data_IF_086150321725
#
_entry.id   IF_086150321725
#
_cell.length_a   1.000
_cell.length_b   1.000
_cell.length_c   1.000
_cell.angle_alpha   90.00
_cell.angle_beta   90.00
_cell.angle_gamma   90.00
#
_symmetry.space_group_name_H-M   'P 1'
#
loop_
_entity.id
_entity.type
_entity.pdbx_description
1 polymer ?
#
# COMPACT_ATOMS: atom_id res chain seq x y z
N UNK A 1 10.52 1.71 -0.84
CA UNK A 1 10.67 1.54 0.61
C UNK A 1 9.61 1.31 1.62
N UNK A 2 8.97 2.46 1.49
CA UNK A 2 7.86 2.70 2.63
C UNK A 2 7.45 1.68 2.72
N UNK A 3 6.79 0.50 2.60
CA UNK A 3 6.05 -0.29 3.06
C UNK A 3 6.88 -1.42 3.60
N UNK A 4 8.12 -1.18 3.21
CA UNK A 4 8.97 -2.45 4.56
C UNK A 4 9.45 -1.85 5.52
N UNK A 5 10.03 -0.29 5.53
CA UNK A 5 10.06 0.05 6.71
C UNK A 5 9.16 0.65 7.58
N UNK A 6 7.66 0.38 7.33
CA UNK A 6 6.65 0.69 7.79
C UNK A 6 6.32 -0.77 8.42
N UNK A 7 6.61 -1.93 8.47
CA UNK A 7 6.57 -3.13 8.70
C UNK A 7 4.87 -3.35 7.72
N UNK A 8 4.68 -3.12 7.02
CA UNK A 8 3.97 -3.49 6.17
C UNK A 8 3.99 -4.94 5.22
N UNK A 9 4.79 -5.38 5.46
CA UNK A 9 5.50 -7.11 5.16
C UNK A 9 6.31 -7.86 6.50
N UNK A 10 5.27 -9.00 6.63
CA UNK A 10 5.71 -10.21 6.80
C UNK A 10 6.05 -11.45 6.53
N UNK A 11 5.34 -12.44 5.60
CA UNK A 11 5.48 -13.36 5.24
C UNK A 11 6.42 -13.20 3.61
N UNK A 12 5.43 -11.44 3.26
CA UNK A 12 6.04 -11.11 2.08
C UNK A 12 5.39 -11.60 0.63
N UNK A 13 4.72 -12.34 0.66
CA UNK A 13 3.74 -13.32 -0.13
C UNK A 13 3.16 -11.88 -0.94
N UNK A 14 2.24 -11.25 -0.49
CA UNK A 14 1.30 -10.45 -1.08
C UNK A 14 2.26 -8.97 -1.47
N UNK A 15 3.35 -9.05 -0.98
CA UNK A 15 3.81 -7.46 -1.05
C UNK A 15 4.51 -6.87 -2.25
N UNK A 16 4.74 -7.67 -3.17
CA UNK A 16 4.92 -7.60 -5.06
C UNK A 16 3.67 -6.97 -5.32
N UNK A 17 2.00 -7.78 -5.11
CA UNK A 17 0.86 -7.06 -5.67
C UNK A 17 0.53 -5.68 -5.00
N UNK A 18 0.69 -5.34 -3.88
CA UNK A 18 0.52 -4.69 -3.14
C UNK A 18 1.40 -3.11 -3.91
N UNK A 19 2.70 -3.55 -3.67
CA UNK A 19 3.75 -2.70 -4.19
C UNK A 19 3.37 -2.14 -5.77
N UNK A 20 3.08 -2.88 -6.82
CA UNK A 20 2.48 -2.57 -7.88
C UNK A 20 1.34 -2.00 -8.19
N UNK A 21 0.33 -2.02 -6.83
CA UNK A 21 -1.18 -1.44 -7.01
C UNK A 21 -0.89 -0.13 -6.55
N UNK A 22 -0.33 0.16 -5.68
CA UNK A 22 0.35 1.71 -5.08
C UNK A 22 1.28 2.15 -6.05
N UNK A 23 2.61 1.76 -6.86
CA UNK A 23 2.90 2.03 -8.15
C UNK A 23 2.30 2.84 -9.10
N UNK A 24 1.13 1.74 -9.67
CA UNK A 24 -0.08 2.24 -9.94
C UNK A 24 -0.39 3.33 -10.01
N UNK A 25 -1.05 3.73 -8.72
CA UNK A 25 -1.43 4.75 -8.30
C UNK A 25 -1.03 6.26 -8.49
N UNK A 26 0.48 5.98 -8.04
CA UNK A 26 1.41 6.66 -7.84
C UNK A 26 1.34 7.63 -9.46
N UNK A 27 1.53 6.59 -10.37
CA UNK A 27 1.85 7.10 -11.77
C UNK A 27 0.54 7.71 -12.78
N UNK A 28 -0.46 7.68 -11.86
CA UNK A 28 -1.49 8.00 -12.47
C UNK A 28 -2.23 8.93 -11.73
N UNK A 29 -1.90 9.49 -10.23
CA UNK A 29 -2.26 10.02 -9.30
C UNK A 29 -0.68 10.59 -8.06
N UNK A 30 -0.23 11.64 -8.70
CA UNK A 30 0.70 11.92 -7.81
C UNK A 30 1.08 11.84 -6.51
N UNK A 31 -0.22 13.07 -6.00
CA UNK A 31 -0.60 13.15 -4.86
C UNK A 31 -2.09 12.67 -4.53
N UNK A 32 -2.45 11.12 -4.13
CA UNK A 32 -3.49 10.70 -3.86
C UNK A 32 -4.09 11.32 -2.56
N UNK A 33 -5.53 10.42 -2.51
CA UNK A 33 -6.46 11.08 -1.27
C UNK A 33 -6.15 9.83 -0.49
N UNK A 34 -6.19 9.96 0.90
CA UNK A 34 -6.08 8.43 1.73
C UNK A 34 -7.59 7.76 1.21
N UNK A 35 -8.50 8.31 0.39
CA UNK A 35 -9.48 6.85 0.19
C UNK A 35 -9.08 6.56 -1.36
N UNK A 36 -8.18 7.17 -1.98
CA UNK A 36 -7.77 6.50 -3.46
C UNK A 36 -6.84 5.61 -2.79
N UNK A 37 -5.91 5.61 -1.98
CA UNK A 37 -5.00 4.54 -1.63
C UNK A 37 -5.84 3.02 -0.86
N UNK A 38 -6.78 3.45 -0.26
CA UNK A 38 -7.53 2.34 0.41
C UNK A 38 -8.38 1.70 -0.96
N UNK A 39 -8.76 2.37 -1.76
CA UNK A 39 -9.58 1.56 -2.73
C UNK A 39 -8.42 1.01 -3.61
N UNK A 40 -7.15 1.46 -3.69
CA UNK A 40 -6.25 0.80 -4.55
C UNK A 40 -5.78 -0.34 -4.34
N UNK A 41 -6.28 -1.06 -3.01
CA UNK A 41 -6.00 -2.24 -2.29
C UNK A 41 -7.32 -3.24 -2.07
N UNK A 42 -8.46 -2.85 -2.92
CA UNK A 42 -9.75 -3.83 -2.74
C UNK A 42 -9.36 -4.87 -3.28
N UNK A 43 -8.16 -5.06 -4.28
CA UNK A 43 -7.99 -6.62 -4.95
C UNK A 43 -6.85 -7.00 -4.63
N UNK A 44 -6.32 -6.58 -3.29
CA UNK A 44 -4.72 -7.00 -2.83
C UNK A 44 -5.25 -7.51 -1.10
N UNK A 45 -5.54 -8.65 -1.31
CA UNK A 45 -5.68 -9.39 0.00
C UNK A 45 -3.92 -10.21 0.47
N UNK A 46 -4.09 -9.77 2.13
CA UNK A 46 -3.32 -9.64 2.72
C UNK A 46 -3.59 -10.67 4.26
N UNK A 47 -2.77 -11.56 4.16
CA UNK A 47 -3.36 -12.64 5.64
C UNK A 47 -2.35 -12.21 6.97
N UNK A 48 -1.34 -11.02 6.73
CA UNK A 48 -0.46 -11.72 7.95
C UNK A 48 -0.32 -10.24 8.69
N UNK A 49 -0.47 -9.15 7.99
CA UNK A 49 -0.08 -7.90 8.21
C UNK A 49 -1.35 -7.01 8.99
N UNK A 50 -2.55 -7.60 8.82
CA UNK A 50 -3.87 -6.85 9.30
C UNK A 50 -4.27 -5.47 8.74
N UNK A 51 -3.05 -5.35 7.05
CA UNK A 51 -3.17 -3.95 6.61
C UNK A 51 -3.05 -2.31 7.30
N UNK A 52 -3.11 -2.25 8.56
CA UNK A 52 -2.77 -1.38 9.07
C UNK A 52 -1.71 -0.91 8.91
N UNK A 53 -0.61 -1.55 8.87
CA UNK A 53 1.00 -0.94 8.73
C UNK A 53 1.30 -0.72 7.35
N UNK A 54 0.14 -1.73 6.05
CA UNK A 54 0.36 -1.03 4.61
C UNK A 54 -0.05 0.22 4.47
N UNK A 55 -1.05 0.57 5.12
CA UNK A 55 -1.95 1.78 4.99
C UNK A 55 -0.95 2.82 5.55
N UNK A 56 -0.95 2.68 6.37
CA UNK A 56 0.22 3.74 7.05
C UNK A 56 1.29 3.97 6.85
N UNK A 57 2.61 2.55 5.92
CA UNK A 57 3.41 3.37 5.21
C UNK A 57 2.99 4.20 4.03
N UNK A 58 1.60 3.79 3.32
CA UNK A 58 1.69 4.63 2.32
C UNK A 58 0.63 5.86 2.30
N UNK A 59 -0.22 6.15 3.36
CA UNK A 59 -0.49 7.75 3.90
C UNK A 59 0.61 8.40 3.67
N UNK A 60 2.14 8.00 3.72
CA UNK A 60 2.94 9.27 3.43
C UNK A 60 2.83 9.98 2.28
N UNK A 61 2.46 9.15 1.38
CA UNK A 61 1.97 9.59 -0.58
C UNK A 61 1.16 10.51 0.03
N UNK A 62 -0.01 10.44 0.79
CA UNK A 62 -1.00 11.45 0.58
C UNK A 62 -0.84 12.68 0.99
N UNK A 63 -1.81 13.44 -0.07
CA UNK A 63 -1.51 14.97 0.27
C UNK A 63 -2.74 15.25 2.16
#
# INVERSE_FOLDING_TARGET
ERIAKSHGSQCGFCTPGIVMSMYTLLRNQPEPTIEEIEDAFQGNLCRCTGYRPILQGFRTFAR
#
